data_IF_953373453109
#
_entry.id   IF_953373453109
#
_cell.length_a   1.000
_cell.length_b   1.000
_cell.length_c   1.000
_cell.angle_alpha   90.00
_cell.angle_beta   90.00
_cell.angle_gamma   90.00
#
_symmetry.space_group_name_H-M   'P 1'
#
loop_
_entity.id
_entity.type
_entity.pdbx_description
1 polymer ?
#
# COMPACT_ATOMS: atom_id res chain seq x y z
N UNK A 1 8.20 -10.45 -9.18
CA UNK A 1 7.97 -9.36 -9.64
C UNK A 1 8.41 -8.85 -8.48
N UNK A 2 8.97 -7.39 -8.58
CA UNK A 2 8.60 -6.62 -7.51
C UNK A 2 7.58 -5.87 -7.09
N UNK A 3 7.82 -4.82 -5.69
CA UNK A 3 6.40 -4.14 -5.81
C UNK A 3 7.31 -3.17 -5.35
N UNK A 4 6.78 -2.17 -6.11
CA UNK A 4 7.45 -0.66 -5.29
C UNK A 4 5.82 -0.10 -4.59
N UNK A 5 6.67 -0.02 -2.64
CA UNK A 5 5.52 0.30 -1.68
C UNK A 5 6.02 1.91 -1.24
N UNK A 6 4.85 2.70 -1.33
CA UNK A 6 5.16 3.94 -0.63
C UNK A 6 4.16 3.97 -0.16
N UNK A 7 3.51 3.81 1.12
CA UNK A 7 2.85 4.11 1.98
C UNK A 7 2.81 2.76 3.02
N UNK A 8 1.66 2.06 3.39
CA UNK A 8 1.29 1.56 4.67
C UNK A 8 2.44 0.45 4.45
N UNK A 9 2.57 -0.18 2.79
CA UNK A 9 3.73 -1.31 3.15
C UNK A 9 4.86 -1.21 3.33
N UNK A 10 5.30 0.26 3.16
CA UNK A 10 7.08 0.63 3.83
C UNK A 10 7.06 0.07 4.48
N UNK A 11 6.45 -0.31 5.85
CA UNK A 11 6.41 -1.29 7.42
C UNK A 11 6.31 -2.91 6.50
N UNK A 12 7.84 -3.43 6.56
CA UNK A 12 8.19 -4.70 6.36
C UNK A 12 6.90 -5.62 7.31
N UNK A 13 6.60 -5.63 8.33
CA UNK A 13 5.64 -6.15 9.12
C UNK A 13 4.31 -6.33 8.65
N UNK A 14 4.17 -5.19 8.21
CA UNK A 14 2.29 -4.98 7.41
C UNK A 14 2.82 -5.92 6.51
N UNK A 15 3.55 -5.97 5.66
CA UNK A 15 3.60 -6.85 4.26
C UNK A 15 3.87 -8.09 4.56
N UNK A 16 4.45 -8.28 5.56
CA UNK A 16 4.09 -10.05 6.06
C UNK A 16 3.17 -10.47 6.60
N UNK A 17 2.64 -9.24 7.40
CA UNK A 17 0.74 -9.74 7.78
C UNK A 17 0.08 -9.86 7.01
N UNK A 18 0.16 -8.95 5.27
CA UNK A 18 -1.05 -9.40 4.47
C UNK A 18 -0.37 -10.01 3.47
N UNK A 19 0.75 -10.52 3.25
CA UNK A 19 1.23 -11.26 1.90
C UNK A 19 1.78 -13.03 2.66
N UNK A 20 2.50 -12.69 3.60
CA UNK A 20 3.00 -13.68 4.10
C UNK A 20 4.53 -13.84 3.19
N UNK A 21 5.08 -12.87 3.23
CA UNK A 21 6.20 -13.35 3.23
C UNK A 21 7.36 -11.65 3.12
N UNK A 22 8.41 -11.87 3.27
CA UNK A 22 9.44 -10.90 3.49
C UNK A 22 10.31 -11.02 2.59
N UNK A 23 10.62 -10.05 1.60
CA UNK A 23 11.53 -10.06 0.66
C UNK A 23 12.41 -9.13 0.97
N UNK A 24 13.61 -9.13 0.86
CA UNK A 24 14.45 -8.34 0.30
C UNK A 24 13.87 -6.97 -0.34
N UNK A 25 14.62 -5.68 0.71
CA UNK A 25 14.08 -4.45 0.25
C UNK A 25 15.33 -3.73 -0.02
N UNK A 26 14.94 -2.54 -0.54
CA UNK A 26 15.94 -1.31 -0.70
C UNK A 26 15.43 0.02 -1.01
N UNK A 27 15.56 0.98 -0.50
CA UNK A 27 15.42 2.25 -0.58
C UNK A 27 15.22 2.61 -2.44
N UNK A 28 13.96 3.49 -3.04
CA UNK A 28 13.88 3.40 -3.80
C UNK A 28 13.05 5.06 -4.38
N UNK A 29 12.97 5.26 -5.57
CA UNK A 29 12.14 6.36 -6.13
C UNK A 29 11.06 6.02 -7.58
N UNK A 30 10.29 6.47 -7.37
CA UNK A 30 9.17 6.64 -8.52
C UNK A 30 8.88 8.03 -9.13
N UNK A 31 9.81 8.61 -9.98
CA UNK A 31 9.54 9.56 -10.90
C UNK A 31 8.36 9.75 -11.44
N UNK A 32 7.38 11.34 -11.87
CA UNK A 32 6.44 11.01 -12.63
C UNK A 32 5.23 11.06 -11.71
N UNK A 33 4.95 10.95 -10.85
CA UNK A 33 4.08 10.46 -9.68
C UNK A 33 4.35 11.45 -8.20
N UNK A 34 3.28 11.97 -7.57
CA UNK A 34 2.78 12.38 -6.64
C UNK A 34 1.79 11.78 -5.45
N UNK A 35 2.53 11.95 -4.13
CA UNK A 35 1.49 10.57 -2.93
C UNK A 35 0.67 11.89 -2.28
N UNK A 36 -0.07 11.72 -2.40
CA UNK A 36 -1.58 12.56 -1.42
C UNK A 36 -2.16 11.70 -0.40
N UNK A 37 -1.97 12.14 0.83
CA UNK A 37 -2.91 11.67 1.39
C UNK A 37 -4.61 11.57 1.60
N UNK A 38 -5.29 10.80 2.18
CA UNK A 38 -6.74 10.77 1.62
C UNK A 38 -7.37 10.90 2.84
N UNK A 39 -8.68 11.56 2.22
CA UNK A 39 -9.33 12.68 3.07
C UNK A 39 -10.47 11.05 4.34
N UNK A 40 -9.79 11.12 5.38
CA UNK A 40 -10.16 10.18 6.54
C UNK A 40 -9.49 9.30 6.65
N UNK A 41 -8.32 8.83 6.07
CA UNK A 41 -7.63 7.50 6.21
C UNK A 41 -6.73 7.83 6.91
N UNK A 42 -5.31 6.81 7.00
CA UNK A 42 -4.22 6.42 7.34
C UNK A 42 -3.34 6.20 6.50
N UNK A 43 -3.96 5.77 5.27
CA UNK A 43 -2.95 5.67 4.21
C UNK A 43 -2.93 6.54 2.82
N UNK A 44 -2.00 6.44 1.68
CA UNK A 44 -2.12 7.37 0.99
C UNK A 44 -2.32 7.20 -0.42
N UNK A 45 -2.86 7.50 -1.57
CA UNK A 45 -2.11 7.04 -2.80
C UNK A 45 -1.46 8.26 -3.50
N UNK A 46 -1.09 7.44 -4.53
CA UNK A 46 -0.24 8.04 -5.65
C UNK A 46 -1.04 8.76 -6.97
N UNK A 47 -1.00 9.06 -7.56
CA UNK A 47 -1.25 9.92 -9.13
C UNK A 47 -0.47 10.15 -9.78
N UNK A 48 -0.44 10.29 -11.24
CA UNK A 48 0.77 11.10 -11.98
C UNK A 48 0.70 12.44 -11.95
N UNK A 49 1.81 12.86 -11.76
CA UNK A 49 1.96 14.37 -11.53
C UNK A 49 3.78 14.57 -12.36
N UNK A 50 3.13 15.28 -13.58
CA UNK A 50 4.86 15.16 -13.82
C UNK A 50 5.65 16.18 -13.44
N UNK A 51 7.21 15.92 -13.03
CA UNK A 51 7.76 16.78 -11.78
C UNK A 51 8.01 16.44 -10.86
N UNK A 52 7.16 15.28 -10.60
CA UNK A 52 7.33 15.04 -9.06
C UNK A 52 7.58 13.60 -9.16
N UNK A 53 8.08 13.33 -7.69
CA UNK A 53 8.44 11.78 -7.11
C UNK A 53 8.37 11.73 -6.02
N UNK A 54 8.48 9.95 -5.63
CA UNK A 54 7.90 9.46 -4.68
C UNK A 54 8.69 8.48 -4.17
N UNK A 55 9.07 9.18 -2.70
CA UNK A 55 10.03 7.83 -1.96
C UNK A 55 9.71 6.68 -1.50
N UNK A 56 10.31 6.13 -1.73
CA UNK A 56 9.57 4.80 -1.10
C UNK A 56 10.45 3.29 -0.99
N UNK A 57 9.83 1.98 -0.64
CA UNK A 57 10.95 1.31 -1.34
C UNK A 57 10.60 0.06 -2.26
N UNK A 58 11.58 -1.04 -2.81
CA UNK A 58 11.33 -1.50 -3.99
C UNK A 58 11.59 -3.07 -3.10
N UNK A 59 10.65 -3.94 -2.55
CA UNK A 59 10.57 -5.28 -2.24
C UNK A 59 10.97 -6.03 -3.91
N UNK A 60 12.25 -6.89 -3.79
CA UNK A 60 12.48 -7.71 -4.93
C UNK A 60 11.56 -8.74 -4.68
N UNK A 61 11.49 -9.51 -6.05
CA UNK A 61 11.31 -10.72 -6.55
C UNK A 61 10.02 -11.60 -5.31
N UNK A 62 8.90 -10.43 -5.49
CA UNK A 62 7.31 -11.17 -4.03
C UNK A 62 7.23 -12.11 -4.78
N UNK A 63 7.03 -13.05 -4.10
CA UNK A 63 6.52 -14.46 -4.59
C UNK A 63 4.83 -14.48 -5.43
N UNK A 64 4.53 -15.15 -6.21
CA UNK A 64 3.81 -15.05 -7.31
C UNK A 64 2.17 -15.27 -6.46
N UNK A 65 2.16 -15.90 -5.20
CA UNK A 65 0.83 -16.08 -4.62
C UNK A 65 1.00 -14.66 -3.87
N UNK A 66 1.72 -14.09 -3.56
CA UNK A 66 1.64 -13.03 -2.82
C UNK A 66 0.30 -12.02 -3.00
N UNK A 67 0.69 -12.10 -4.63
CA UNK A 67 -0.31 -10.86 -5.29
C UNK A 67 -1.89 -10.83 -5.11
N UNK A 68 -2.31 -11.76 -5.58
CA UNK A 68 -3.78 -12.08 -4.66
C UNK A 68 -4.12 -11.31 -3.34
N UNK A 69 -3.20 -11.48 -2.52
CA UNK A 69 -3.64 -11.07 -1.41
C UNK A 69 -3.13 -9.17 -1.23
N UNK A 70 -1.99 -9.32 -2.25
CA UNK A 70 -1.70 -8.01 -2.10
C UNK A 70 -2.96 -6.95 -3.01
N UNK A 71 -3.70 -7.55 -3.84
CA UNK A 71 -4.58 -6.95 -4.58
C UNK A 71 -5.75 -6.82 -3.86
N UNK A 72 -6.02 -7.42 -2.52
CA UNK A 72 -6.86 -7.59 -1.90
C UNK A 72 -7.06 -6.48 -1.09
N UNK A 73 -5.90 -6.56 -0.35
CA UNK A 73 -5.50 -5.88 0.23
C UNK A 73 -5.55 -4.19 -0.14
N UNK A 74 -4.97 -3.78 -1.22
CA UNK A 74 -5.14 -2.14 -1.59
C UNK A 74 -6.83 -1.84 -1.85
N UNK A 75 -7.75 -3.21 -2.68
CA UNK A 75 -8.53 -3.04 -2.89
C UNK A 75 -9.13 -2.43 -4.24
N UNK A 76 -10.56 -1.59 -4.29
CA UNK A 76 -10.91 -1.40 -4.83
C UNK A 76 -10.77 -0.21 -5.60
N UNK A 77 -10.06 0.71 -5.04
CA UNK A 77 -9.77 1.91 -5.46
C UNK A 77 -8.47 2.46 -5.79
N UNK A 78 -7.46 1.07 -5.97
CA UNK A 78 -6.18 0.88 -6.63
C UNK A 78 -6.29 0.13 -7.52
N UNK A 79 -5.42 0.48 -8.61
CA UNK A 79 -5.28 -0.43 -9.71
C UNK A 79 -3.74 -0.80 -9.52
N UNK A 80 -3.38 -1.89 -9.98
CA UNK A 80 -2.02 -2.24 -9.91
C UNK A 80 -1.10 -1.75 -10.90
N UNK A 81 -0.13 -1.31 -10.88
CA UNK A 81 0.74 -1.08 -12.13
C UNK A 81 1.80 -1.40 -12.80
N UNK A 82 2.69 -1.57 -13.41
CA UNK A 82 3.83 -1.66 -13.84
C UNK A 82 4.35 -0.31 -13.80
N UNK A 83 5.60 -0.04 -13.34
CA UNK A 83 6.19 1.20 -13.56
C UNK A 83 7.87 1.11 -13.24
N UNK A 84 8.22 1.80 -13.24
CA UNK A 84 9.88 1.87 -13.96
C UNK A 84 10.39 2.65 -12.57
N UNK A 85 11.10 2.53 -11.50
CA UNK A 85 11.75 2.58 -10.29
C UNK A 85 13.03 2.57 -10.27
N UNK A 86 13.52 3.90 -9.91
CA UNK A 86 14.71 4.27 -9.88
C UNK A 86 15.41 3.72 -8.64
N UNK A 87 16.52 2.71 -8.36
CA UNK A 87 17.06 2.66 -7.58
C UNK A 87 17.97 3.18 -6.66
N UNK A 88 18.80 3.16 -5.52
CA UNK A 88 19.78 4.08 -4.71
C UNK A 88 21.00 3.50 -5.55
N UNK A 89 21.06 2.59 -6.45
CA UNK A 89 22.62 2.52 -6.95
C UNK A 89 22.33 3.34 -8.52
N UNK A 90 21.66 3.80 -9.01
CA UNK A 90 21.27 4.22 -10.37
C UNK A 90 20.36 3.45 -11.10
N UNK A 91 20.61 2.03 -10.71
CA UNK A 91 19.53 1.28 -11.96
C UNK A 91 18.51 1.33 -11.83
N UNK A 92 17.33 1.53 -13.05
CA UNK A 92 16.03 1.53 -13.21
C UNK A 92 16.07 -0.22 -13.28
N UNK A 93 14.52 -0.17 -12.33
CA UNK A 93 14.08 -1.74 -12.90
C UNK A 93 12.71 -1.83 -12.79
N UNK A 94 11.53 -2.94 -13.21
CA UNK A 94 10.31 -2.37 -13.16
C UNK A 94 9.84 -3.15 -11.76
N UNK A 95 8.62 -2.56 -11.37
CA UNK A 95 8.10 -3.04 -10.39
C UNK A 95 6.53 -2.53 -10.38
N UNK A 96 5.98 -3.60 -10.02
CA UNK A 96 4.41 -3.19 -9.36
C UNK A 96 4.02 -2.12 -8.56
N UNK A 97 3.06 -0.85 -8.97
CA UNK A 97 2.93 -0.23 -7.70
C UNK A 97 1.37 -0.17 -8.06
N UNK A 98 0.49 0.41 -6.76
CA UNK A 98 -0.59 0.29 -6.70
C UNK A 98 -1.04 2.01 -7.07
N UNK A 99 -2.05 2.43 -8.07
CA UNK A 99 -1.86 3.57 -8.44
C UNK A 99 -3.52 3.99 -8.19
N UNK A 100 -4.27 4.97 -7.25
CA UNK A 100 -5.40 5.30 -7.43
C UNK A 100 -6.57 5.04 -8.81
N UNK A 101 -7.59 5.36 -9.27
CA UNK A 101 -7.95 4.69 -10.14
C UNK A 101 -8.37 6.33 -10.08
N UNK A 102 -8.98 6.60 -11.27
CA UNK A 102 -9.10 8.11 -11.32
C UNK A 102 -10.84 8.25 -11.14
N UNK A 103 -11.47 7.26 -10.93
CA UNK A 103 -12.76 7.39 -10.28
C UNK A 103 -12.89 7.96 -8.84
N UNK A 104 -12.12 7.85 -8.44
CA UNK A 104 -11.74 7.54 -6.47
C UNK A 104 -10.92 8.79 -6.74
N UNK A 105 -10.48 9.99 -7.14
CA UNK A 105 -9.36 10.81 -7.16
C UNK A 105 -10.24 12.03 -6.27
N UNK A 106 -11.59 12.17 -6.08
CA UNK A 106 -11.81 13.25 -5.18
C UNK A 106 -11.85 12.80 -3.67
N UNK A 107 -11.07 11.84 -3.47
CA UNK A 107 -10.76 10.78 -1.86
C UNK A 107 -9.22 11.89 -1.84
N UNK A 108 -8.44 12.55 -2.97
CA UNK A 108 -7.46 13.07 -2.53
C UNK A 108 -7.63 14.18 -1.99
N UNK A 109 -6.33 14.24 -0.72
CA UNK A 109 -6.55 15.38 -0.16
C UNK A 109 -5.09 16.32 -0.71
N UNK A 110 -5.58 17.67 -0.26
CA UNK A 110 -4.50 18.48 -0.78
C UNK A 110 -2.89 18.33 -0.12
N UNK A 111 -3.02 17.56 0.96
CA UNK A 111 -1.74 17.89 1.94
C UNK A 111 -0.93 16.31 1.26
N UNK A 112 0.43 16.34 1.60
CA UNK A 112 1.16 15.30 1.27
C UNK A 112 0.69 13.38 2.25
N UNK A 113 0.98 12.92 2.15
CA UNK A 113 1.00 12.01 3.52
C UNK A 113 2.12 12.17 3.90
N UNK A 114 2.46 11.69 5.31
CA UNK A 114 3.50 11.66 6.06
C UNK A 114 3.73 10.43 6.58
N UNK A 115 4.68 9.87 6.80
CA UNK A 115 5.16 8.33 7.02
C UNK A 115 5.47 8.52 8.35
N UNK A 116 6.49 9.98 8.91
CA UNK A 116 6.58 10.17 10.26
C UNK A 116 5.13 10.03 11.03
N UNK A 117 3.78 10.86 10.39
CA UNK A 117 2.82 10.58 11.22
C UNK A 117 2.22 9.48 11.15
N UNK A 118 2.37 8.66 10.16
CA UNK A 118 1.88 6.85 10.14
C UNK A 118 2.34 6.68 11.16
N UNK A 119 4.14 6.66 11.46
CA UNK A 119 4.23 5.55 12.46
C UNK A 119 4.15 6.12 14.37
N UNK A 120 3.65 7.68 14.21
CA UNK A 120 3.63 8.24 15.03
C UNK A 120 2.10 7.56 15.89
N UNK A 121 1.12 7.42 15.21
CA UNK A 121 -0.61 7.46 15.49
C UNK A 121 -1.15 6.82 14.37
N UNK A 122 -1.04 7.37 12.98
CA UNK A 122 -1.90 6.14 12.27
C UNK A 122 -1.84 4.51 11.69
N UNK A 123 -0.43 4.33 12.21
CA UNK A 123 -0.31 2.45 12.43
C UNK A 123 -1.14 2.51 13.29
N UNK A 124 -0.88 2.69 14.51
CA UNK A 124 -1.83 2.04 15.32
C UNK A 124 -2.98 1.77 15.27
N UNK A 125 -3.73 3.04 14.61
CA UNK A 125 -4.74 3.09 13.98
C UNK A 125 -4.91 2.16 13.10
N UNK A 126 -4.17 1.76 12.39
CA UNK A 126 -4.68 0.73 10.94
C UNK A 126 -4.42 -0.81 11.22
N UNK A 127 -3.22 -0.82 12.47
CA UNK A 127 -2.87 -1.91 12.96
C UNK A 127 -4.37 -2.45 14.08
N UNK A 128 -4.87 -1.71 14.57
CA UNK A 128 -5.61 -2.21 15.68
C UNK A 128 -7.01 -2.92 14.23
N UNK A 129 -7.40 -2.08 13.45
CA UNK A 129 -8.49 -2.82 12.96
C UNK A 129 -7.99 -3.65 12.29
N UNK A 130 -6.80 -3.82 11.47
CA UNK A 130 -6.58 -5.12 10.61
C UNK A 130 -5.53 -5.86 11.51
N UNK A 131 -5.85 -6.11 13.02
CA UNK A 131 -5.36 -7.38 13.83
C UNK A 131 -6.77 -7.84 14.10
N UNK A 132 -7.82 -7.02 14.36
CA UNK A 132 -9.39 -7.23 14.43
C UNK A 132 -9.38 -8.12 13.10
N UNK A 133 -9.36 -8.14 12.42
CA UNK A 133 -9.15 -8.56 11.01
C UNK A 133 -8.68 -10.29 11.48
N UNK A 134 -7.67 -9.79 11.63
CA UNK A 134 -6.51 -11.38 11.46
C UNK A 134 -6.87 -12.38 12.67
N UNK A 135 -7.56 -11.99 13.83
CA UNK A 135 -7.69 -12.54 14.62
C UNK A 135 -9.07 -13.63 14.20
N UNK A 136 -10.02 -13.09 13.08
CA UNK A 136 -10.88 -13.64 12.72
C UNK A 136 -10.69 -14.09 11.83
N UNK A 137 -10.05 -13.55 11.11
CA UNK A 137 -10.38 -14.56 9.61
C UNK A 137 -8.72 -15.25 8.89
N UNK A 138 -7.41 -15.44 9.61
CA UNK A 138 -6.37 -15.56 9.03
C UNK A 138 -6.79 -16.55 7.96
N UNK A 139 -7.89 -17.46 7.61
CA UNK A 139 -8.19 -18.12 6.46
C UNK A 139 -7.65 -17.33 5.18
N UNK A 140 -7.88 -16.15 4.61
CA UNK A 140 -7.57 -15.95 3.24
C UNK A 140 -8.66 -14.91 3.64
N UNK A 141 -9.32 -14.24 4.33
CA UNK A 141 -10.12 -13.23 4.39
C UNK A 141 -9.90 -11.71 4.04
N UNK A 142 -8.61 -11.42 4.18
CA UNK A 142 -7.47 -10.44 4.32
C UNK A 142 -8.13 -9.25 3.34
N UNK A 143 -8.71 -9.89 2.51
CA UNK A 143 -8.97 -8.98 1.08
C UNK A 143 -10.16 -8.35 1.94
N UNK A 144 -11.11 -9.41 2.41
CA UNK A 144 -12.30 -8.33 2.44
C UNK A 144 -12.58 -7.45 3.38
N UNK A 145 -11.13 -8.10 4.14
CA UNK A 145 -11.59 -6.73 5.52
C UNK A 145 -10.97 -5.68 5.06
N UNK A 146 -10.29 -5.47 4.16
CA UNK A 146 -9.32 -4.52 3.86
C UNK A 146 -10.93 -3.70 3.41
N UNK A 147 -11.61 -4.20 2.73
CA UNK A 147 -12.62 -3.36 1.40
C UNK A 147 -13.33 -2.91 2.84
N UNK A 148 -13.69 -3.35 3.75
CA UNK A 148 -14.68 -2.98 4.49
C UNK A 148 -14.05 -1.99 5.42
N UNK A 149 -12.77 -1.94 5.66
CA UNK A 149 -11.48 -0.70 6.54
C UNK A 149 -12.55 0.31 5.80
N UNK A 150 -11.95 0.29 4.47
CA UNK A 150 -11.98 1.60 3.31
C UNK A 150 -13.16 2.16 3.97
N UNK A 151 -13.85 1.32 3.84
CA UNK A 151 -15.48 1.77 3.71
C UNK A 151 -15.87 1.99 5.40
N UNK A 152 -15.28 1.99 6.43
CA UNK A 152 -15.78 2.26 7.66
C UNK A 152 -16.66 1.51 7.78
N UNK A 153 -17.01 0.49 7.40
CA UNK A 153 -17.40 -1.22 8.11
C UNK A 153 -16.81 -2.10 9.28
N UNK A 154 -17.27 -2.80 10.02
CA UNK A 154 -16.40 -3.52 10.95
C UNK A 154 -16.21 -4.86 10.22
N UNK A 155 -15.07 -5.08 10.64
CA UNK A 155 -14.74 -6.05 9.77
C UNK A 155 -14.99 -7.50 10.45
N UNK A 156 -16.04 -7.32 11.04
CA UNK A 156 -16.63 -8.48 11.93
C UNK A 156 -17.14 -9.32 11.03
N UNK A 157 -17.87 -9.12 10.14
CA UNK A 157 -18.04 -10.84 9.87
C UNK A 157 -17.39 -11.04 9.37
N UNK A 158 -16.94 -11.64 8.85
CA UNK A 158 -16.18 -12.38 8.68
C UNK A 158 -16.55 -13.67 8.45
N UNK A 159 -17.01 -14.71 8.37
CA UNK A 159 -17.11 -15.76 7.92
C UNK A 159 -17.49 -16.41 6.98
#
# INVERSE_FOLDING_TARGET
>A
MNLFAYGTLLCADILDKVAGCRPAYAPAALRGYRRHALTDQVYPAIVAHEGAAVTGVIYFDVPADAWPCLDRFEGEMYARRIVRVLCEDGTSVDAATYVIKPEFAYRLAPSEWSVEEFLASGRKRFEAEYSGFDRVGNRGRRGSMLVRNRHGTSGREVS
#
